data_IF_497527259044
#
_entry.id   IF_497527259044
#
_cell.length_a   1.000
_cell.length_b   1.000
_cell.length_c   1.000
_cell.angle_alpha   90.00
_cell.angle_beta   90.00
_cell.angle_gamma   90.00
#
_symmetry.space_group_name_H-M   'P 1'
#
loop_
_entity.id
_entity.type
_entity.pdbx_description
1 polymer ?
#
# COMPACT_ATOMS: atom_id res chain seq x y z
N UNK A 1 -15.21 -11.55 -7.15
CA UNK A 1 -13.83 -10.92 -7.35
C UNK A 1 -13.27 -10.27 -8.39
N UNK A 2 -14.18 -10.21 -9.54
CA UNK A 2 -13.70 -9.61 -10.75
C UNK A 2 -13.63 -8.33 -10.51
N UNK A 3 -14.68 -7.46 -9.85
CA UNK A 3 -14.93 -5.95 -9.14
C UNK A 3 -13.81 -5.39 -8.53
N UNK A 4 -13.66 -6.27 -7.46
CA UNK A 4 -12.45 -5.69 -6.42
C UNK A 4 -10.89 -5.32 -7.48
N UNK A 5 -10.57 -6.49 -8.84
CA UNK A 5 -9.38 -6.68 -9.16
C UNK A 5 -9.60 -5.09 -10.23
N UNK A 6 -10.99 -5.17 -10.71
CA UNK A 6 -11.15 -4.39 -11.88
C UNK A 6 -11.01 -2.81 -11.29
N UNK A 7 -11.74 -2.26 -10.11
CA UNK A 7 -12.06 -1.01 -9.23
C UNK A 7 -11.39 -0.98 -8.29
N UNK A 8 -11.39 -1.60 -7.26
CA UNK A 8 -10.23 -1.26 -6.37
C UNK A 8 -9.03 -1.27 -6.16
N UNK A 9 -8.57 -2.53 -6.54
CA UNK A 9 -7.05 -2.95 -6.31
C UNK A 9 -6.24 -1.90 -7.94
N UNK A 10 -7.01 -1.80 -8.93
CA UNK A 10 -6.01 -0.97 -9.67
C UNK A 10 -5.33 0.16 -9.37
N UNK A 11 -6.22 0.43 -8.34
CA UNK A 11 -5.53 2.21 -7.45
C UNK A 11 -3.92 1.83 -6.64
N UNK A 12 -4.39 0.87 -5.93
CA UNK A 12 -2.85 0.95 -4.94
C UNK A 12 -2.25 -0.50 -5.18
N UNK A 13 -2.79 -1.25 -6.02
CA UNK A 13 -2.22 -2.63 -6.00
C UNK A 13 -2.11 -3.65 -5.08
N UNK A 14 -2.67 -3.25 -4.02
CA UNK A 14 -2.44 -3.77 -2.78
C UNK A 14 -1.90 -5.01 -2.68
N UNK A 15 -3.08 -6.18 -3.46
CA UNK A 15 -3.05 -7.82 -3.40
C UNK A 15 -2.15 -7.98 -5.09
N UNK A 16 -1.47 -8.91 -4.71
CA UNK A 16 -0.63 -9.44 -6.09
C UNK A 16 -1.92 -10.66 -6.27
N UNK A 17 -2.62 -10.45 -7.99
CA UNK A 17 -3.44 -11.30 -8.08
C UNK A 17 -2.91 -12.92 -8.76
N UNK A 18 -1.98 -12.96 -9.16
CA UNK A 18 -1.56 -14.43 -9.35
C UNK A 18 -0.75 -15.03 -7.87
N UNK A 19 -0.02 -14.22 -6.76
CA UNK A 19 0.43 -14.54 -6.11
C UNK A 19 -0.79 -15.08 -4.78
N UNK A 20 -2.13 -14.41 -4.53
CA UNK A 20 -3.35 -14.22 -4.33
C UNK A 20 -3.85 -15.77 -4.66
N UNK A 21 -3.71 -15.94 -6.24
CA UNK A 21 -4.62 -17.44 -6.67
C UNK A 21 -3.86 -18.96 -5.95
N UNK A 22 -2.76 -18.51 -6.74
CA UNK A 22 -1.36 -19.30 -6.02
C UNK A 22 -1.01 -19.83 -4.70
N UNK A 23 -1.46 -19.25 -4.14
CA UNK A 23 -1.49 -19.18 -2.41
C UNK A 23 -2.80 -19.88 -1.76
N UNK A 24 -3.79 -19.22 -2.50
CA UNK A 24 -5.32 -20.35 -1.99
C UNK A 24 -5.23 -21.62 -2.71
N UNK A 25 -4.31 -21.92 -3.82
CA UNK A 25 -4.54 -23.38 -4.57
C UNK A 25 -3.77 -24.41 -3.72
N UNK A 26 -2.63 -23.40 -3.79
CA UNK A 26 -1.49 -24.50 -2.73
C UNK A 26 -1.50 -24.28 -0.98
N UNK A 27 -2.60 -23.39 -0.34
CA UNK A 27 -3.08 -23.69 0.93
C UNK A 27 -2.09 -22.59 1.73
N UNK A 28 -0.84 -21.89 1.34
CA UNK A 28 -0.64 -20.97 2.23
C UNK A 28 -1.25 -20.23 2.54
N UNK A 29 -0.81 -19.72 3.86
CA UNK A 29 -1.44 -18.36 4.22
C UNK A 29 -1.05 -16.99 4.00
N UNK A 30 0.46 -17.33 3.62
CA UNK A 30 0.91 -15.86 3.52
C UNK A 30 0.54 -14.55 2.84
N UNK A 31 0.25 -15.00 1.31
CA UNK A 31 -0.72 -14.31 0.62
C UNK A 31 -2.20 -14.62 0.67
N UNK A 32 -2.78 -15.83 1.17
CA UNK A 32 -4.15 -15.88 1.20
C UNK A 32 -4.48 -16.26 2.76
N UNK A 33 -5.85 -15.85 2.62
CA UNK A 33 -6.76 -15.99 4.02
C UNK A 33 -8.45 -15.81 3.41
N UNK A 34 -8.60 -16.45 4.24
CA UNK A 34 -10.30 -16.09 3.67
C UNK A 34 -10.84 -15.32 4.36
N UNK A 35 -10.11 -14.36 5.39
CA UNK A 35 -10.18 -13.10 5.75
C UNK A 35 -10.55 -12.17 4.76
N UNK A 36 -9.33 -12.25 4.26
CA UNK A 36 -8.52 -11.42 2.93
C UNK A 36 -9.59 -11.54 1.26
N UNK A 37 -9.69 -12.70 1.40
CA UNK A 37 -10.41 -13.10 0.47
C UNK A 37 -11.92 -12.56 1.01
N UNK A 38 -12.50 -12.86 1.52
CA UNK A 38 -14.08 -12.10 2.35
C UNK A 38 -14.02 -10.56 2.27
N UNK A 39 -12.89 -10.49 2.74
CA UNK A 39 -12.69 -8.28 2.77
C UNK A 39 -12.52 -8.18 1.13
N UNK A 40 -11.92 -8.85 0.28
CA UNK A 40 -12.05 -8.43 -1.36
C UNK A 40 -13.48 -8.48 -1.74
N UNK A 41 -14.09 -9.23 -1.28
CA UNK A 41 -15.55 -9.28 -1.77
C UNK A 41 -16.33 -8.04 -1.09
N UNK A 42 -15.98 -8.11 -0.11
CA UNK A 42 -17.08 -6.72 0.50
C UNK A 42 -16.48 -5.71 0.14
N UNK A 43 -15.01 -5.34 -0.07
CA UNK A 43 -15.06 -4.31 -1.11
C UNK A 43 -15.50 -4.34 -3.01
N UNK A 44 -15.21 -5.49 -3.13
CA UNK A 44 -15.81 -5.42 -4.54
C UNK A 44 -17.45 -5.42 -4.58
N UNK A 45 -18.18 -5.67 -3.52
CA UNK A 45 -19.49 -5.26 -3.59
C UNK A 45 -19.66 -4.15 -3.77
N UNK A 46 -18.97 -2.82 -2.86
CA UNK A 46 -19.54 -1.46 -3.10
C UNK A 46 -19.57 -0.88 -4.91
N UNK A 47 -18.83 -1.73 -5.76
CA UNK A 47 -18.53 -1.54 -7.06
C UNK A 47 -20.33 -2.49 -7.70
N UNK A 48 -20.86 -3.04 -7.04
CA UNK A 48 -21.47 -4.05 -7.46
C UNK A 48 -22.98 -3.42 -7.87
N UNK A 49 -23.84 -3.92 -8.97
CA UNK A 49 -24.71 -4.00 -9.21
C UNK A 49 -26.10 -3.62 -8.01
N UNK A 50 -26.63 -2.87 -7.77
CA UNK A 50 -27.10 -2.96 -6.09
C UNK A 50 -29.21 -3.09 -6.42
N UNK A 51 -29.10 -2.87 -7.70
CA UNK A 51 -30.98 -3.29 -8.80
C UNK A 51 -31.05 -4.58 -8.34
N UNK A 52 -29.75 -5.51 -8.33
CA UNK A 52 -30.23 -6.86 -8.51
C UNK A 52 -30.72 -7.17 -6.85
N UNK A 53 -31.58 -8.80 -6.97
CA UNK A 53 -32.38 -8.81 -5.89
C UNK A 53 -31.62 -9.19 -5.11
N UNK A 54 -30.48 -10.42 -5.18
CA UNK A 54 -29.77 -11.25 -5.04
C UNK A 54 -28.28 -10.25 -4.09
N UNK A 55 -28.04 -9.12 -4.61
CA UNK A 55 -27.33 -8.13 -3.85
C UNK A 55 -28.01 -7.39 -2.90
N UNK A 56 -28.73 -7.04 -3.35
CA UNK A 56 -29.92 -6.35 -2.78
C UNK A 56 -29.85 -7.02 -0.67
N UNK A 57 -30.24 -8.25 -0.66
CA UNK A 57 -30.39 -8.87 0.51
C UNK A 57 -28.79 -8.94 1.24
N UNK A 58 -27.96 -8.45 0.43
CA UNK A 58 -26.52 -8.56 1.18
C UNK A 58 -26.35 -6.82 1.63
N UNK A 59 -26.86 -6.52 1.35
CA UNK A 59 -27.03 -4.70 1.29
C UNK A 59 -27.31 -4.31 2.86
N UNK A 60 -26.33 -3.56 3.54
CA UNK A 60 -26.67 -3.27 5.37
C UNK A 60 -26.09 -1.55 5.24
N UNK A 61 -28.23 -1.17 5.14
CA UNK A 61 -27.30 0.31 4.75
C UNK A 61 -26.68 1.07 3.77
N UNK A 62 -26.16 2.63 3.88
CA UNK A 62 -25.61 2.80 3.27
C UNK A 62 -24.19 2.55 2.26
N UNK A 63 -23.82 2.20 1.37
CA UNK A 63 -22.64 1.73 0.74
C UNK A 63 -21.57 0.67 1.78
N UNK A 64 -22.71 -0.10 2.69
CA UNK A 64 -22.04 -1.17 3.77
C UNK A 64 -22.91 -2.38 3.18
N UNK A 65 -22.19 -3.80 3.23
CA UNK A 65 -22.82 -5.12 3.57
C UNK A 65 -22.80 -5.86 4.64
N UNK A 66 -23.73 -6.69 4.79
CA UNK A 66 -23.42 -8.18 5.78
C UNK A 66 -22.58 -8.47 5.71
N UNK A 67 -21.39 -9.09 5.07
CA UNK A 67 -19.99 -9.06 4.74
C UNK A 67 -19.16 -8.50 5.51
N UNK A 68 -19.11 -7.11 5.09
CA UNK A 68 -18.28 -5.93 5.67
C UNK A 68 -18.99 -5.87 7.08
N UNK A 69 -19.93 -5.71 7.71
CA UNK A 69 -20.72 -5.83 8.97
C UNK A 69 -19.81 -6.85 9.47
N UNK A 70 -19.73 -8.16 9.11
CA UNK A 70 -19.56 -9.70 10.19
C UNK A 70 -18.05 -9.41 10.56
N UNK A 71 -17.31 -9.15 9.12
CA UNK A 71 -15.42 -8.95 8.99
C UNK A 71 -14.68 -8.16 10.21
N UNK A 72 -16.25 -7.21 10.24
CA UNK A 72 -16.18 -5.61 11.49
C UNK A 72 -15.95 -6.47 13.25
N UNK A 73 -17.00 -7.00 13.01
CA UNK A 73 -17.52 -7.57 14.31
C UNK A 73 -16.04 -8.59 14.80
N UNK A 74 -15.58 -10.20 14.12
CA UNK A 74 -14.46 -10.59 13.79
C UNK A 74 -14.01 -9.78 14.88
N UNK A 75 -13.34 -8.68 13.71
CA UNK A 75 -12.10 -7.94 14.45
C UNK A 75 -12.08 -7.37 15.94
N UNK A 76 -13.53 -6.56 16.22
CA UNK A 76 -14.26 -6.15 17.53
C UNK A 76 -14.17 -6.84 18.26
N UNK A 77 -14.53 -8.33 18.13
CA UNK A 77 -14.70 -9.39 19.27
C UNK A 77 -13.60 -10.03 19.80
N UNK A 78 -12.30 -9.64 18.58
CA UNK A 78 -10.96 -10.55 18.81
C UNK A 78 -11.47 -12.07 18.55
N UNK A 79 -12.19 -12.46 17.97
CA UNK A 79 -12.45 -13.96 17.09
C UNK A 79 -11.32 -14.00 16.21
N UNK A 80 -10.59 -13.75 15.43
CA UNK A 80 -9.55 -13.18 14.73
C UNK A 80 -8.10 -13.37 14.68
N UNK A 81 -7.49 -14.74 14.96
CA UNK A 81 -6.21 -14.38 14.82
C UNK A 81 -5.70 -13.77 13.57
N UNK A 82 -4.40 -12.42 13.85
CA UNK A 82 -4.16 -11.55 13.24
C UNK A 82 -2.53 -11.87 13.20
N UNK A 83 -2.03 -11.63 12.05
CA UNK A 83 -0.15 -12.26 12.36
C UNK A 83 0.09 -10.92 11.15
N UNK A 84 1.56 -11.09 11.45
CA UNK A 84 2.15 -10.32 10.40
C UNK A 84 2.61 -10.47 8.76
N UNK A 85 1.90 -11.72 8.82
CA UNK A 85 1.37 -11.81 7.04
C UNK A 85 1.06 -10.76 6.46
N UNK A 86 1.30 -10.96 5.23
CA UNK A 86 0.70 -10.10 3.94
C UNK A 86 -0.68 -10.15 3.80
N UNK A 87 -1.07 -11.10 3.75
CA UNK A 87 -2.52 -11.50 3.95
C UNK A 87 -3.71 -10.51 5.11
N UNK A 88 -2.69 -11.05 5.92
CA UNK A 88 -3.91 -10.24 7.61
C UNK A 88 -3.58 -8.80 7.38
N UNK A 89 -1.85 -7.87 6.60
CA UNK A 89 -2.08 -6.82 6.85
C UNK A 89 -2.83 -6.18 5.44
N UNK A 90 -2.98 -6.73 4.41
CA UNK A 90 -4.14 -6.63 3.85
C UNK A 90 -5.65 -6.68 4.15
N UNK A 91 -6.07 -7.68 4.66
CA UNK A 91 -7.05 -7.95 5.20
C UNK A 91 -7.46 -6.24 6.13
N UNK A 92 -6.70 -6.26 6.80
CA UNK A 92 -6.96 -4.72 7.83
C UNK A 92 -7.37 -3.67 6.39
N UNK A 93 -6.10 -3.66 5.94
CA UNK A 93 -5.81 -2.29 5.13
C UNK A 93 -7.54 -2.12 4.30
N UNK A 94 -8.21 -3.24 3.40
CA UNK A 94 -8.98 -2.62 3.10
C UNK A 94 -10.46 -2.85 4.27
N UNK A 95 -9.92 -3.55 5.03
CA UNK A 95 -11.44 -2.94 5.99
C UNK A 95 -11.39 -1.55 6.89
N UNK A 96 -10.22 -1.17 6.90
CA UNK A 96 -9.98 0.20 7.08
C UNK A 96 -10.71 0.98 5.93
N UNK A 97 -10.16 1.08 4.70
CA UNK A 97 -11.36 2.05 3.48
C UNK A 97 -12.76 1.40 3.28
N UNK A 98 -13.28 0.18 3.93
CA UNK A 98 -14.61 -0.36 3.93
C UNK A 98 -14.93 1.28 4.87
N UNK A 99 -14.47 0.51 6.28
CA UNK A 99 -14.59 1.65 7.25
C UNK A 99 -15.15 3.26 6.92
N UNK A 100 -13.99 3.80 6.70
CA UNK A 100 -13.70 5.02 5.36
C UNK A 100 -14.77 5.17 4.83
N UNK A 101 -15.59 4.78 3.92
CA UNK A 101 -16.27 4.31 2.90
C UNK A 101 -17.58 4.66 3.29
N UNK A 102 -17.70 4.35 4.60
CA UNK A 102 -18.93 4.69 5.25
C UNK A 102 -19.01 5.81 6.53
N UNK A 103 -18.12 6.64 6.33
CA UNK A 103 -17.75 7.80 7.25
C UNK A 103 -17.20 7.25 8.78
N UNK A 104 -17.08 6.37 8.82
CA UNK A 104 -16.48 5.77 10.69
C UNK A 104 -14.44 6.28 10.04
N UNK A 105 -13.97 7.21 9.97
CA UNK A 105 -12.93 7.52 9.86
C UNK A 105 -12.04 7.08 10.99
N UNK A 106 -12.63 7.07 12.42
CA UNK A 106 -12.00 6.40 13.87
C UNK A 106 -11.43 4.79 13.26
N UNK A 107 -12.53 4.18 12.95
CA UNK A 107 -12.33 2.70 13.03
C UNK A 107 -11.49 2.54 11.86
N UNK A 108 -11.37 3.20 10.92
CA UNK A 108 -10.52 3.37 10.02
C UNK A 108 -8.67 3.66 9.89
N UNK A 109 -9.03 4.85 10.80
CA UNK A 109 -7.43 4.53 11.18
C UNK A 109 -7.49 3.79 11.90
N UNK A 110 -7.62 2.90 12.83
CA UNK A 110 -7.53 1.96 14.21
C UNK A 110 -6.99 0.85 13.30
N UNK A 111 -7.62 0.49 12.14
CA UNK A 111 -7.45 -0.30 11.27
C UNK A 111 -5.71 -0.08 10.57
N UNK A 112 -5.67 0.55 9.92
CA UNK A 112 -4.66 0.75 9.16
C UNK A 112 -3.81 1.15 10.48
N UNK A 113 -3.98 1.66 11.35
CA UNK A 113 -2.63 2.10 12.34
C UNK A 113 -2.16 0.52 12.68
N UNK A 114 -3.24 -0.46 12.67
CA UNK A 114 -2.86 -1.82 13.15
C UNK A 114 -2.42 -2.75 12.35
N UNK A 115 -2.55 -2.31 11.15
CA UNK A 115 -1.87 -2.67 9.70
C UNK A 115 -0.70 -2.79 9.66
N UNK A 116 -0.37 -1.21 10.00
CA UNK A 116 0.97 -0.73 10.07
C UNK A 116 1.58 -1.16 11.48
N UNK A 117 1.62 -1.52 12.26
CA UNK A 117 1.94 -2.44 13.49
C UNK A 117 2.18 -3.77 13.11
N UNK A 118 1.41 -4.59 12.46
CA UNK A 118 1.91 -6.03 12.23
C UNK A 118 2.87 -5.68 11.13
N UNK A 119 2.61 -4.95 10.42
CA UNK A 119 4.24 -4.72 9.33
C UNK A 119 5.00 -4.56 10.34
N UNK A 120 5.24 -3.72 11.23
CA UNK A 120 6.71 -3.60 12.35
C UNK A 120 7.32 -4.74 12.72
N UNK A 121 5.86 -5.71 13.37
CA UNK A 121 5.98 -6.52 14.22
C UNK A 121 6.67 -7.57 13.47
N UNK A 122 6.25 -8.09 11.80
CA UNK A 122 7.27 -8.76 10.84
C UNK A 122 8.64 -8.71 10.25
N UNK A 123 8.71 -7.25 10.39
CA UNK A 123 10.32 -6.67 9.63
C UNK A 123 11.39 -7.44 10.85
N UNK A 124 11.12 -7.45 11.85
CA UNK A 124 12.01 -7.75 13.15
C UNK A 124 11.85 -9.07 13.44
N UNK A 125 10.98 -9.88 12.88
CA UNK A 125 11.15 -11.57 12.14
C UNK A 125 12.35 -11.15 11.68
N UNK A 126 13.63 -11.82 11.82
CA UNK A 126 14.57 -12.60 10.73
C UNK A 126 13.48 -13.48 9.55
N UNK A 127 13.96 -13.88 8.52
CA UNK A 127 13.28 -14.97 7.73
C UNK A 127 14.17 -15.75 8.24
N UNK A 128 13.65 -16.63 8.69
CA UNK A 128 13.75 -18.20 9.62
C UNK A 128 13.86 -18.72 8.10
N UNK A 129 14.96 -18.82 7.50
CA UNK A 129 15.36 -19.70 6.27
C UNK A 129 16.02 -19.01 5.33
N UNK A 130 17.20 -19.40 4.65
CA UNK A 130 17.80 -19.07 3.76
C UNK A 130 16.78 -19.33 2.32
N UNK A 131 15.62 -18.90 2.63
CA UNK A 131 14.41 -18.77 0.76
C UNK A 131 14.77 -17.20 0.41
N UNK A 132 15.81 -17.31 -1.07
CA UNK A 132 15.88 -16.08 -1.56
C UNK A 132 14.21 -15.37 -1.85
N UNK A 133 13.09 -14.84 -1.20
CA UNK A 133 12.22 -14.57 -1.80
C UNK A 133 12.20 -14.50 -3.14
N UNK A 134 11.17 -15.10 -4.30
CA UNK A 134 11.13 -14.67 -5.73
C UNK A 134 10.56 -12.98 -5.92
N UNK A 135 11.05 -13.15 -6.92
CA UNK A 135 10.81 -11.39 -7.30
C UNK A 135 9.93 -10.94 -7.21
N UNK A 136 8.41 -11.59 -7.54
CA UNK A 136 7.29 -11.39 -7.57
C UNK A 136 6.66 -11.19 -5.64
N UNK A 137 7.11 -11.62 -5.21
CA UNK A 137 6.63 -11.86 -4.13
C UNK A 137 7.44 -10.57 -3.14
N UNK A 138 8.90 -9.97 -3.20
CA UNK A 138 9.84 -8.94 -2.76
C UNK A 138 8.91 -7.48 -3.45
N UNK A 139 8.23 -7.79 -4.72
CA UNK A 139 6.88 -6.95 -5.24
C UNK A 139 6.30 -6.56 -4.27
N UNK A 140 5.25 -7.80 -4.15
CA UNK A 140 4.08 -7.67 -3.36
C UNK A 140 3.81 -6.98 -2.13
N UNK A 141 5.41 -7.66 -1.22
CA UNK A 141 6.01 -6.69 -0.07
C UNK A 141 6.01 -5.47 -0.14
N UNK A 142 6.99 -4.81 -1.14
CA UNK A 142 7.00 -3.69 -1.64
C UNK A 142 5.77 -3.02 -1.37
N UNK A 143 4.38 -3.65 -2.26
CA UNK A 143 3.08 -2.56 -2.69
C UNK A 143 2.66 -2.86 -1.29
N UNK A 144 2.55 -3.86 -0.29
CA UNK A 144 2.12 -3.42 1.37
C UNK A 144 2.88 -2.59 2.08
N UNK A 145 4.47 -2.41 1.74
CA UNK A 145 5.08 -1.44 2.80
C UNK A 145 4.55 0.21 2.02
N UNK A 146 4.63 0.13 0.96
CA UNK A 146 4.11 1.48 0.53
C UNK A 146 2.81 1.67 0.88
N UNK A 147 2.03 1.28 1.10
CA UNK A 147 0.44 1.33 1.07
C UNK A 147 0.33 1.69 2.77
N UNK A 148 0.78 0.33 3.62
CA UNK A 148 0.80 0.85 5.20
C UNK A 148 1.27 1.90 5.12
N UNK A 149 2.65 2.59 4.84
CA UNK A 149 3.24 4.00 4.89
C UNK A 149 2.32 5.04 4.27
N UNK A 150 1.68 5.09 3.05
CA UNK A 150 0.60 5.98 2.40
C UNK A 150 -0.36 5.87 3.82
N UNK A 151 -1.00 4.81 3.82
CA UNK A 151 -2.13 4.88 4.95
C UNK A 151 -1.82 5.19 6.16
N UNK A 152 -0.67 4.78 7.06
CA UNK A 152 -0.47 5.54 8.12
C UNK A 152 -0.25 6.93 8.57
N UNK A 153 0.40 7.20 7.25
CA UNK A 153 1.08 8.65 7.53
C UNK A 153 -0.15 9.55 6.63
N UNK A 154 -0.97 9.70 5.98
CA UNK A 154 -1.75 10.14 5.43
C UNK A 154 -3.23 10.25 6.37
N UNK A 155 -3.73 9.12 6.68
CA UNK A 155 -4.77 9.12 7.64
C UNK A 155 -4.06 9.66 9.10
N UNK A 156 -2.86 9.28 9.78
CA UNK A 156 -3.14 9.86 11.12
C UNK A 156 -2.73 11.55 10.95
N UNK A 157 -2.55 11.76 9.65
CA UNK A 157 -1.68 13.49 9.62
C UNK A 157 -3.43 14.22 9.44
N UNK A 158 -4.04 13.08 8.71
CA UNK A 158 -5.06 13.98 8.19
C UNK A 158 -6.10 14.12 9.34
N UNK A 159 -6.22 13.20 10.46
CA UNK A 159 -6.84 13.47 11.49
C UNK A 159 -6.10 13.71 12.86
N UNK A 160 -4.96 14.41 12.74
CA UNK A 160 -4.18 14.72 13.86
C UNK A 160 -4.01 13.89 14.78
N UNK A 161 -3.63 12.35 14.45
CA UNK A 161 -3.34 11.52 15.16
C UNK A 161 -1.83 11.05 15.05
N UNK A 162 -1.08 10.30 16.20
CA UNK A 162 0.57 10.50 15.48
C UNK A 162 0.22 9.14 14.49
N UNK A 163 1.44 8.61 13.90
CA UNK A 163 2.20 7.38 13.23
C UNK A 163 2.39 6.32 14.04
N UNK A 164 2.18 5.08 13.76
CA UNK A 164 2.58 4.23 14.14
C UNK A 164 3.77 3.77 13.46
N UNK A 165 4.54 4.00 11.87
CA UNK A 165 5.40 3.72 11.49
C UNK A 165 6.62 4.77 11.60
N UNK A 166 7.96 4.50 12.31
CA UNK A 166 8.51 5.85 12.22
C UNK A 166 9.48 5.43 11.16
N UNK A 167 10.45 6.56 10.64
CA UNK A 167 10.81 6.50 9.67
C UNK A 167 12.20 5.63 9.61
N UNK A 168 13.15 5.36 10.59
CA UNK A 168 13.92 4.00 10.63
C UNK A 168 13.19 2.74 10.21
N UNK A 169 11.90 2.73 10.42
CA UNK A 169 11.45 1.26 10.48
C UNK A 169 11.13 1.31 8.63
N UNK A 170 11.00 2.17 8.26
CA UNK A 170 10.93 2.26 6.74
C UNK A 170 12.48 2.40 6.21
N UNK A 171 13.68 2.93 6.49
CA UNK A 171 15.05 2.77 6.09
C UNK A 171 15.33 1.30 6.22
N UNK A 172 15.33 0.59 7.27
CA UNK A 172 15.11 -0.75 7.66
C UNK A 172 15.08 -1.31 6.39
N UNK A 173 13.42 -1.30 5.73
CA UNK A 173 13.07 -1.38 4.85
C UNK A 173 13.08 -1.41 3.54
N UNK A 174 13.59 -0.32 3.37
CA UNK A 174 14.05 0.27 2.07
C UNK A 174 15.45 -0.53 1.51
N UNK A 175 16.22 -0.85 2.87
CA UNK A 175 17.64 -1.02 3.02
C UNK A 175 17.62 -2.80 2.12
N UNK A 176 16.68 -3.33 3.19
CA UNK A 176 16.46 -4.99 2.57
C UNK A 176 16.15 -5.10 1.93
N UNK A 177 15.20 -4.28 0.68
CA UNK A 177 14.69 -4.57 -0.03
C UNK A 177 15.21 -4.15 -1.67
N UNK A 178 16.59 -3.07 -1.01
CA UNK A 178 17.18 -2.22 -2.32
C UNK A 178 18.60 -3.55 -2.21
N UNK A 179 18.51 -3.95 -1.24
CA UNK A 179 19.49 -5.73 -1.54
C UNK A 179 18.63 -6.62 -2.35
N UNK A 180 17.96 -6.85 -2.09
CA UNK A 180 17.12 -8.02 -3.15
C UNK A 180 16.75 -7.29 -4.33
N UNK A 181 16.42 -6.13 -5.00
CA UNK A 181 16.78 -5.17 -5.84
C UNK A 181 17.81 -5.15 -7.03
N UNK A 182 19.36 -4.83 -5.92
CA UNK A 182 20.29 -4.80 -6.50
C UNK A 182 20.68 -6.27 -6.92
N UNK A 183 20.41 -6.89 -6.38
CA UNK A 183 20.64 -8.59 -7.14
C UNK A 183 19.44 -8.80 -8.55
N UNK A 184 18.60 -8.51 -8.81
CA UNK A 184 16.91 -8.26 -9.23
C UNK A 184 17.70 -7.53 -10.92
N UNK A 185 18.66 -6.14 -10.36
CA UNK A 185 18.97 -5.30 -11.44
C UNK A 185 19.90 -5.31 -12.44
N UNK A 186 20.74 -6.30 -12.05
CA UNK A 186 21.56 -7.08 -12.37
C UNK A 186 21.86 -8.13 -13.51
N UNK A 187 20.27 -8.50 -13.95
CA UNK A 187 19.79 -9.65 -14.74
C UNK A 187 19.64 -8.70 -15.96
N UNK A 188 19.90 -9.24 -17.14
CA UNK A 188 20.48 -8.20 -18.62
C UNK A 188 18.56 -8.34 -18.99
N UNK A 189 18.28 -7.12 -19.13
CA UNK A 189 17.18 -6.94 -19.46
C UNK A 189 16.73 -7.41 -21.12
N UNK A 190 16.21 -8.25 -21.77
CA UNK A 190 15.87 -8.49 -23.02
C UNK A 190 15.50 -7.13 -24.04
N UNK A 191 16.04 -6.79 -25.06
CA UNK A 191 15.81 -5.65 -25.59
C UNK A 191 14.78 -5.23 -26.33
N UNK A 192 13.62 -5.12 -25.90
CA UNK A 192 12.24 -4.31 -25.75
C UNK A 192 12.00 -2.84 -26.08
N UNK A 193 11.59 -2.24 -26.86
CA UNK A 193 11.53 -0.92 -27.14
C UNK A 193 10.55 -0.13 -26.47
N UNK A 194 9.88 -0.96 -25.31
CA UNK A 194 8.49 -0.36 -24.25
C UNK A 194 9.34 -0.87 -22.89
N UNK A 195 9.29 -0.66 -22.01
CA UNK A 195 9.17 -1.38 -20.34
C UNK A 195 7.65 -1.64 -20.36
N UNK A 196 7.74 -3.20 -19.99
CA UNK A 196 6.17 -3.67 -20.03
C UNK A 196 5.42 -2.54 -19.04
N UNK A 197 4.40 -2.61 -19.08
CA UNK A 197 3.61 -2.01 -17.87
C UNK A 197 3.61 -2.16 -16.57
N UNK A 198 4.21 -3.31 -15.88
CA UNK A 198 4.24 -3.88 -14.54
C UNK A 198 5.70 -3.20 -14.44
N UNK A 199 6.76 -2.56 -15.08
CA UNK A 199 7.89 -2.44 -14.82
C UNK A 199 7.69 -0.70 -14.29
N UNK A 200 6.74 -0.27 -15.16
CA UNK A 200 6.13 1.30 -14.80
C UNK A 200 5.22 1.39 -13.30
N UNK A 201 4.61 0.57 -13.38
CA UNK A 201 4.09 0.44 -12.28
C UNK A 201 5.18 -0.16 -10.73
N UNK A 202 5.88 -0.97 -10.88
CA UNK A 202 6.55 -0.79 -10.11
C UNK A 202 7.28 0.19 -9.39
N UNK A 203 8.11 0.92 -10.74
CA UNK A 203 8.69 2.03 -10.86
C UNK A 203 8.15 3.17 -9.67
N UNK A 204 7.02 3.04 -10.47
CA UNK A 204 6.20 4.25 -9.36
C UNK A 204 5.34 3.69 -8.24
N UNK A 205 5.63 2.64 -8.12
CA UNK A 205 5.85 2.32 -6.27
C UNK A 205 6.79 2.86 -5.79
N UNK A 206 8.39 2.33 -6.12
CA UNK A 206 9.25 2.79 -5.54
C UNK A 206 9.35 4.27 -5.45
N UNK A 207 9.04 5.00 -6.64
CA UNK A 207 9.19 6.72 -6.41
C UNK A 207 8.29 7.37 -5.37
N UNK A 208 6.98 6.38 -5.19
CA UNK A 208 5.41 7.02 -4.49
C UNK A 208 6.67 6.62 -2.81
N UNK A 209 6.86 5.88 -2.50
CA UNK A 209 7.75 5.81 -1.46
C UNK A 209 8.64 6.75 -1.00
N UNK A 210 9.91 6.73 -1.88
CA UNK A 210 10.73 8.27 -1.62
C UNK A 210 10.35 9.20 -1.75
N UNK A 211 9.11 9.32 -2.43
CA UNK A 211 8.26 10.51 -1.98
C UNK A 211 7.55 10.93 -0.85
N UNK A 212 7.20 9.56 -0.43
CA UNK A 212 6.49 9.67 1.18
C UNK A 212 7.89 9.88 2.03
N UNK A 213 9.05 8.81 2.03
CA UNK A 213 10.00 9.62 3.01
C UNK A 213 10.82 10.98 2.91
N UNK A 214 10.54 11.32 1.60
CA UNK A 214 10.78 12.75 1.87
C UNK A 214 9.90 13.43 2.45
N UNK A 215 8.63 13.14 2.38
CA UNK A 215 7.41 14.03 2.62
C UNK A 215 7.99 14.39 4.58
N UNK A 216 8.19 12.54 4.75
CA UNK A 216 8.09 12.91 6.27
C UNK A 216 9.39 13.30 7.15
N UNK A 217 10.70 13.25 6.20
CA UNK A 217 11.94 14.13 6.39
C UNK A 217 11.61 15.98 6.70
N UNK A 218 10.73 16.08 5.91
CA UNK A 218 10.31 18.01 5.34
C UNK A 218 9.84 18.29 6.97
N UNK A 219 8.44 17.07 7.59
CA UNK A 219 7.48 17.58 8.28
C UNK A 219 8.46 17.42 9.32
N UNK A 220 9.59 16.30 9.78
CA UNK A 220 10.39 16.78 11.04
C UNK A 220 10.47 17.51 11.31
N UNK A 221 11.28 18.41 10.29
CA UNK A 221 11.94 19.72 10.21
C UNK A 221 10.99 20.56 10.54
N UNK A 222 9.66 20.68 10.20
CA UNK A 222 9.00 21.29 10.36
C UNK A 222 8.79 21.52 12.26
N UNK A 223 8.74 20.46 12.41
CA UNK A 223 7.97 20.61 14.26
C UNK A 223 9.35 20.18 15.06
N UNK A 224 10.48 19.89 14.62
CA UNK A 224 11.73 20.21 15.74
C UNK A 224 12.87 21.29 15.32
N UNK A 225 12.57 21.89 14.34
CA UNK A 225 13.56 22.80 13.77
C UNK A 225 13.93 24.12 14.44
N UNK A 226 14.74 24.54 14.87
CA UNK A 226 14.60 26.40 15.04
C UNK A 226 14.24 27.04 14.26
N UNK A 227 13.69 28.04 14.26
CA UNK A 227 13.44 29.14 13.62
C UNK A 227 14.20 29.81 12.12
N UNK A 228 15.41 29.97 12.61
CA UNK A 228 16.26 30.24 12.06
C UNK A 228 17.16 29.40 11.26
N UNK A 229 17.16 28.03 11.60
CA UNK A 229 17.63 26.70 10.30
C UNK A 229 16.86 26.14 9.64
N UNK A 230 15.32 26.24 9.43
CA UNK A 230 14.42 25.98 8.99
C UNK A 230 14.28 26.80 7.22
N UNK A 231 14.96 27.93 7.49
CA UNK A 231 15.36 28.44 5.73
C UNK A 231 16.17 27.47 4.83
N UNK A 232 17.61 27.39 5.98
CA UNK A 232 18.38 27.06 4.72
C UNK A 232 18.44 25.33 4.57
N UNK A 233 17.72 24.90 5.59
CA UNK A 233 17.38 23.49 5.69
C UNK A 233 16.23 22.99 4.07
N UNK A 234 15.13 24.12 4.45
CA UNK A 234 13.89 23.92 3.33
C UNK A 234 14.89 23.94 1.93
N UNK A 235 15.87 25.36 1.84
CA UNK A 235 16.39 25.20 0.69
C UNK A 235 17.36 23.94 0.01
N UNK A 236 17.97 23.31 0.99
CA UNK A 236 18.46 22.10 0.63
C UNK A 236 17.64 21.11 1.02
N UNK A 237 16.44 21.51 1.07
CA UNK A 237 15.36 20.10 0.94
C UNK A 237 14.75 20.38 -0.90
N UNK A 238 14.31 21.40 -0.83
CA UNK A 238 14.22 21.95 -2.36
C UNK A 238 15.25 21.47 -3.77
N UNK A 239 16.38 22.03 -3.15
CA UNK A 239 17.54 20.81 -4.21
C UNK A 239 17.71 20.01 -4.27
N UNK A 240 18.04 18.78 -2.94
CA UNK A 240 17.61 17.89 -2.77
C UNK A 240 16.19 16.82 -3.77
N UNK A 241 14.63 17.51 -3.93
CA UNK A 241 13.67 17.57 -4.47
C UNK A 241 13.52 17.48 -5.74
N UNK A 242 14.06 18.84 -6.36
CA UNK A 242 14.37 19.18 -7.08
C UNK A 242 15.62 18.24 -8.19
N UNK A 243 16.83 17.75 -7.85
CA UNK A 243 17.51 16.84 -8.21
C UNK A 243 17.46 15.14 -8.34
N UNK A 244 16.13 14.96 -7.10
CA UNK A 244 15.56 13.58 -7.54
C UNK A 244 14.83 13.83 -8.72
N UNK A 245 13.97 14.68 -8.67
CA UNK A 245 12.81 14.91 -9.74
C UNK A 245 13.70 14.81 -11.34
N UNK A 246 14.91 15.73 -11.01
CA UNK A 246 15.32 15.39 -12.55
C UNK A 246 15.93 14.53 -13.05
N UNK A 247 16.57 13.97 -12.08
CA UNK A 247 17.90 13.01 -12.33
C UNK A 247 16.83 11.30 -12.09
N UNK A 248 16.56 11.51 -11.52
CA UNK A 248 15.44 9.93 -11.02
C UNK A 248 14.26 9.55 -11.40
N UNK A 249 13.48 10.59 -11.61
CA UNK A 249 12.06 10.16 -12.17
C UNK A 249 12.43 10.17 -13.98
N UNK A 250 11.76 9.05 -14.13
CA UNK A 250 11.53 8.46 -15.33
C UNK A 250 11.09 9.28 -16.76
N UNK A 251 11.04 9.12 -17.54
CA UNK A 251 10.14 10.30 -18.58
C UNK A 251 8.85 9.73 -18.82
N UNK A 252 8.57 8.71 -18.58
CA UNK A 252 7.07 8.17 -18.37
C UNK A 252 6.34 8.24 -17.35
N UNK A 253 7.25 8.77 -16.17
CA UNK A 253 6.67 9.53 -14.88
C UNK A 253 6.33 10.72 -14.91
N UNK A 254 7.20 11.35 -15.83
CA UNK A 254 6.93 13.42 -15.85
C UNK A 254 5.75 13.54 -16.25
N UNK A 255 4.45 14.41 -15.23
CA UNK A 255 3.96 14.74 -15.85
C UNK A 255 3.79 15.71 -17.54
N UNK A 256 3.75 15.54 -18.51
CA UNK A 256 3.06 15.83 -19.87
C UNK A 256 1.72 15.57 -20.44
N UNK A 257 0.96 16.77 -20.52
CA UNK A 257 -0.20 16.14 -21.52
C UNK A 257 -0.59 15.13 -22.05
N UNK A 258 0.77 14.44 -22.66
CA UNK A 258 0.78 12.97 -23.08
C UNK A 258 0.10 12.08 -22.35
N UNK A 259 1.10 12.10 -21.49
CA UNK A 259 1.43 11.12 -20.33
C UNK A 259 0.40 11.08 -18.61
N UNK A 260 -0.37 12.25 -18.67
CA UNK A 260 -1.32 12.33 -18.03
C UNK A 260 -3.18 11.40 -18.75
N UNK A 261 -2.66 11.41 -20.08
CA UNK A 261 -3.82 10.67 -20.56
C UNK A 261 -3.79 9.30 -20.69
N UNK A 262 -2.79 8.65 -20.24
CA UNK A 262 -2.66 7.02 -19.93
C UNK A 262 -1.54 6.80 -18.95
N UNK A 263 -1.64 7.37 -18.48
CA UNK A 263 -1.33 6.97 -16.76
C UNK A 263 -2.14 6.41 -15.90
N UNK A 264 -1.02 5.25 -15.11
CA UNK A 264 -2.12 4.47 -14.45
C UNK A 264 -2.38 5.21 -13.21
N UNK A 265 -3.39 4.50 -12.01
CA UNK A 265 -3.97 5.95 -11.31
C UNK A 265 -2.54 5.71 -9.72
N UNK A 266 -2.30 4.95 -10.06
CA UNK A 266 -1.44 4.84 -8.77
C UNK A 266 0.07 6.97 -9.58
N UNK A 267 0.32 6.70 -10.66
CA UNK A 267 0.81 8.12 -11.02
C UNK A 267 -0.17 9.65 -10.40
N UNK A 268 -1.37 9.01 -10.11
CA UNK A 268 -1.64 10.14 -9.79
C UNK A 268 -2.08 10.69 -8.24
N UNK A 269 -1.10 9.40 -7.39
CA UNK A 269 -0.66 9.61 -6.23
C UNK A 269 0.35 10.00 -5.96
N UNK A 270 1.25 10.06 -6.91
CA UNK A 270 2.47 11.27 -6.86
C UNK A 270 2.61 12.49 -7.09
N UNK A 271 1.21 13.08 -7.59
CA UNK A 271 1.25 14.63 -8.04
C UNK A 271 0.43 15.45 -6.62
#
# INVERSE_FOLDING_TARGET
MDLFWLHYNRSMNLVDKELFYKARNSGDTQFYSDLLHTSMLAMGFRFGDTSRDDIRGLQHGVKSSLIHRSLRLLVEYGCVKLDASPSSIHFLLILGDLEFGVGKTGSAWFYCGFASLLLRHGLHKEPSGTQLLHSDECQALLATIVACTAYDWLFSRWLDRPTNLRVSDLECLHATMKGHFSELASLPLPPTPSPPESTIEELGRKTLLDLLLFTNKVLELMECAPSTTLYLSAISMENELEKYWSDCLVPELRWTGNTASVASPTFYLMQ
#
